data_IF_164524197291
#
_entry.id   IF_164524197291
#
_cell.length_a   1.000
_cell.length_b   1.000
_cell.length_c   1.000
_cell.angle_alpha   90.00
_cell.angle_beta   90.00
_cell.angle_gamma   90.00
#
_symmetry.space_group_name_H-M   'P 1'
#
loop_
_entity.id
_entity.type
_entity.pdbx_description
1 polymer ?
#
# COMPACT_ATOMS: atom_id res chain seq x y z
N UNK A 1 -40.43 0.99 -13.52
CA UNK A 1 -39.07 0.09 -13.42
C UNK A 1 -37.81 0.92 -13.27
N UNK A 2 -37.78 0.87 -11.61
CA UNK A 2 -36.48 1.57 -11.17
C UNK A 2 -35.00 0.44 -11.54
N UNK A 3 -34.38 0.05 -12.19
CA UNK A 3 -33.42 -0.39 -12.14
C UNK A 3 -32.41 -0.20 -10.91
N UNK A 4 -32.54 -1.55 -10.38
CA UNK A 4 -32.01 -1.71 -8.79
C UNK A 4 -30.28 -1.98 -9.63
N UNK A 5 -29.82 -0.71 -9.96
CA UNK A 5 -28.10 -0.99 -10.32
C UNK A 5 -27.58 -1.11 -8.68
N UNK A 6 -27.27 -2.41 -8.81
CA UNK A 6 -25.74 -2.92 -7.90
C UNK A 6 -25.47 -2.30 -7.40
N UNK A 7 -25.72 -2.47 -5.74
CA UNK A 7 -25.25 -1.89 -4.42
C UNK A 7 -23.64 -2.45 -4.54
N UNK A 8 -23.16 -2.09 -5.86
CA UNK A 8 -21.47 -2.33 -5.33
C UNK A 8 -20.88 -2.39 -3.80
N UNK A 9 -21.06 -3.53 -3.34
CA UNK A 9 -20.59 -3.48 -1.84
C UNK A 9 -18.74 -3.54 -2.26
N UNK A 10 -17.72 -2.28 -2.45
CA UNK A 10 -16.82 -2.01 -1.76
C UNK A 10 -16.31 -0.30 -1.99
N UNK A 11 -16.95 0.92 -0.89
CA UNK A 11 -16.63 2.00 -0.62
C UNK A 11 -15.38 1.56 0.07
N UNK A 12 -14.55 1.03 -0.59
CA UNK A 12 -13.22 1.36 0.10
C UNK A 12 -12.39 1.85 -0.62
N UNK A 13 -12.11 3.59 0.04
CA UNK A 13 -11.10 4.27 -0.40
C UNK A 13 -10.09 3.58 -0.14
N UNK A 14 -8.93 3.86 -1.41
CA UNK A 14 -7.69 3.03 -0.99
C UNK A 14 -6.85 3.74 -0.09
N UNK A 15 -6.67 3.07 0.81
CA UNK A 15 -5.83 3.54 1.89
C UNK A 15 -4.48 4.04 1.70
N UNK A 16 -3.54 3.41 0.96
CA UNK A 16 -2.54 3.84 0.72
C UNK A 16 -1.94 4.69 -0.65
N UNK A 17 -3.15 5.16 -1.42
CA UNK A 17 -2.93 5.58 -2.58
C UNK A 17 -4.13 6.93 -3.03
N UNK A 18 -3.84 7.85 -3.62
CA UNK A 18 -4.95 8.66 -4.11
C UNK A 18 -4.78 8.93 -5.50
N UNK A 19 -6.34 8.66 -5.57
CA UNK A 19 -6.69 9.45 -7.25
C UNK A 19 -6.29 10.66 -7.19
N UNK A 20 -5.44 11.00 -8.47
CA UNK A 20 -5.43 12.13 -8.72
C UNK A 20 -6.06 12.40 -10.15
N UNK A 21 -6.21 13.74 -10.33
CA UNK A 21 -7.51 14.39 -11.63
C UNK A 21 -6.50 13.75 -12.81
N UNK A 22 -5.39 12.84 -13.02
CA UNK A 22 -4.89 12.57 -14.00
C UNK A 22 -5.52 10.62 -14.16
N UNK A 23 -6.46 10.41 -13.16
CA UNK A 23 -7.30 8.86 -13.07
C UNK A 23 -6.09 8.22 -12.86
N UNK A 24 -5.16 8.52 -12.06
CA UNK A 24 -4.06 7.09 -11.53
C UNK A 24 -4.01 7.66 -10.24
N UNK A 25 -3.73 6.48 -9.50
CA UNK A 25 -3.39 5.95 -8.25
C UNK A 25 -2.06 6.52 -7.89
N UNK A 26 -1.83 7.93 -6.90
CA UNK A 26 -0.55 7.77 -6.47
C UNK A 26 -0.45 7.24 -5.08
N UNK A 27 0.69 6.72 -5.05
CA UNK A 27 1.53 6.48 -3.36
C UNK A 27 1.41 7.82 -2.55
N UNK A 28 1.05 7.20 -1.20
CA UNK A 28 1.06 8.40 0.34
C UNK A 28 2.44 7.85 0.52
N UNK A 29 3.50 8.68 0.88
CA UNK A 29 4.55 8.61 1.41
C UNK A 29 4.27 8.56 2.85
N UNK A 30 5.35 6.96 3.12
CA UNK A 30 4.89 6.43 4.41
C UNK A 30 6.53 6.44 4.66
N UNK A 31 7.30 7.05 5.93
CA UNK A 31 8.27 6.64 6.61
C UNK A 31 8.84 5.45 7.39
N UNK A 32 7.63 4.31 7.98
CA UNK A 32 7.83 3.34 8.45
C UNK A 32 6.35 2.34 8.15
N UNK A 33 7.11 1.59 7.06
CA UNK A 33 6.40 0.56 6.91
C UNK A 33 6.61 -1.10 7.39
N UNK A 34 5.41 -1.80 7.88
CA UNK A 34 5.49 -2.90 8.59
C UNK A 34 5.65 -4.14 8.11
N UNK A 35 5.77 -5.13 8.12
CA UNK A 35 5.70 -6.54 7.09
C UNK A 35 3.84 -6.72 6.86
N UNK A 36 3.28 -6.40 7.63
CA UNK A 36 1.72 -6.38 7.63
C UNK A 36 1.02 -5.19 6.58
N UNK A 37 1.92 -3.59 6.67
CA UNK A 37 1.46 -2.76 5.61
C UNK A 37 1.85 -3.16 4.86
N UNK A 38 3.03 -3.49 4.53
CA UNK A 38 3.50 -3.89 3.20
C UNK A 38 2.61 -4.51 1.82
N UNK A 39 2.71 -6.10 2.90
CA UNK A 39 1.45 -6.57 2.24
C UNK A 39 0.16 -5.92 1.52
N UNK A 40 -0.64 -5.80 2.57
CA UNK A 40 -1.41 -4.30 2.44
C UNK A 40 -1.17 -3.57 1.25
N UNK A 41 -0.49 -3.11 1.43
CA UNK A 41 0.10 -2.20 0.02
C UNK A 41 -0.23 -2.72 -1.24
N UNK A 42 0.69 -3.77 -1.19
CA UNK A 42 0.78 -4.62 -2.41
C UNK A 42 -0.62 -5.12 -2.73
N UNK A 43 -1.41 -5.86 -1.88
CA UNK A 43 -2.93 -6.37 -2.28
C UNK A 43 -4.09 -4.91 -2.66
N UNK A 44 -3.55 -3.47 -2.32
CA UNK A 44 -4.18 -2.83 -2.77
C UNK A 44 -3.84 -2.31 -4.23
N UNK A 45 -2.56 -2.48 -4.46
CA UNK A 45 -2.01 -1.96 -5.80
C UNK A 45 -2.71 -3.15 -6.57
N UNK A 46 -2.54 -4.10 -6.31
CA UNK A 46 -3.34 -5.46 -7.42
C UNK A 46 -4.87 -5.12 -7.96
N UNK A 47 -5.93 -5.03 -6.64
CA UNK A 47 -6.99 -4.29 -6.34
C UNK A 47 -7.37 -2.84 -7.71
N UNK A 48 -6.38 -1.96 -7.45
CA UNK A 48 -6.43 -0.81 -8.35
C UNK A 48 -5.56 -0.94 -9.65
N UNK A 49 -5.22 -2.05 -10.12
CA UNK A 49 -4.40 -2.32 -11.61
C UNK A 49 -5.94 -2.87 -12.10
N UNK A 50 -6.19 -4.04 -11.02
CA UNK A 50 -7.65 -4.71 -11.43
C UNK A 50 -8.74 -3.60 -11.56
N UNK A 51 -8.72 -2.56 -11.47
CA UNK A 51 -9.94 -1.32 -11.66
C UNK A 51 -10.01 -0.50 -12.90
N UNK A 52 -8.76 -0.75 -13.14
CA UNK A 52 -8.05 0.52 -14.29
C UNK A 52 -7.96 -0.13 -15.57
N UNK A 53 -8.30 0.60 -16.91
CA UNK A 53 -8.51 0.48 -18.56
C UNK A 53 -7.06 -0.34 -18.25
N UNK A 54 -6.71 -1.45 -19.26
CA UNK A 54 -5.76 -2.01 -19.65
C UNK A 54 -4.76 -1.32 -20.57
N UNK A 55 -4.79 -0.48 -21.05
CA UNK A 55 -4.26 1.08 -21.25
C UNK A 55 -3.43 1.83 -20.72
N UNK A 56 -4.00 2.16 -18.99
CA UNK A 56 -3.62 2.94 -18.45
C UNK A 56 -2.32 2.30 -17.28
N UNK A 57 -2.08 0.49 -17.35
CA UNK A 57 -1.84 -0.07 -16.80
C UNK A 57 0.00 -0.10 -16.74
N UNK A 58 0.48 0.25 -18.28
CA UNK A 58 2.13 0.97 -17.83
C UNK A 58 1.90 2.38 -17.27
N UNK A 59 1.53 3.11 -17.26
CA UNK A 59 1.67 4.36 -16.49
C UNK A 59 1.47 4.05 -14.72
N UNK A 60 0.48 3.38 -14.88
CA UNK A 60 0.28 3.32 -13.17
C UNK A 60 1.77 2.40 -12.82
N UNK A 61 1.82 1.54 -13.28
CA UNK A 61 2.79 0.54 -13.00
C UNK A 61 4.22 1.61 -12.89
N UNK A 62 4.22 2.01 -13.40
CA UNK A 62 5.78 3.09 -13.05
C UNK A 62 5.55 4.07 -11.97
N UNK A 63 4.02 4.92 -11.52
CA UNK A 63 4.11 5.42 -10.59
C UNK A 63 3.78 4.43 -9.42
N UNK A 64 3.85 2.99 -9.21
CA UNK A 64 4.17 2.32 -7.84
C UNK A 64 5.39 2.08 -7.65
N UNK A 65 6.45 1.98 -9.01
CA UNK A 65 7.80 1.74 -8.99
C UNK A 65 8.25 2.99 -8.14
N UNK A 66 7.64 4.10 -7.80
CA UNK A 66 8.48 5.55 -7.30
C UNK A 66 8.49 5.19 -6.15
N UNK A 67 7.99 4.35 -5.48
CA UNK A 67 8.02 3.80 -3.67
C UNK A 67 7.71 2.47 -3.63
N UNK A 68 9.19 1.24 -3.77
CA UNK A 68 8.71 0.66 -2.73
C UNK A 68 9.03 0.15 -1.72
N UNK A 69 7.21 -0.11 -1.24
CA UNK A 69 7.15 -0.66 0.49
C UNK A 69 7.89 -2.36 0.54
N UNK A 70 8.41 -2.60 0.18
CA UNK A 70 9.31 -3.92 0.55
C UNK A 70 10.87 -3.14 0.71
N UNK A 71 11.03 -2.02 0.65
CA UNK A 71 12.33 -1.13 0.22
C UNK A 71 12.05 -0.35 1.99
N UNK A 72 11.14 0.11 1.59
CA UNK A 72 10.49 1.10 3.28
C UNK A 72 10.61 -0.28 4.71
N UNK A 73 9.72 -1.51 3.95
CA UNK A 73 10.07 -1.98 5.45
C UNK A 73 11.18 -2.91 5.50
N UNK A 74 12.26 -2.85 5.05
CA UNK A 74 13.67 -3.45 4.63
C UNK A 74 14.07 -2.52 6.08
N UNK A 75 14.05 -1.43 5.33
CA UNK A 75 14.90 0.29 6.04
C UNK A 75 13.95 -0.02 7.61
N UNK A 76 12.71 -0.19 7.84
CA UNK A 76 11.97 -0.21 9.37
C UNK A 76 12.71 -1.40 10.18
N UNK A 77 12.61 -2.61 9.26
CA UNK A 77 13.35 -3.65 9.86
C UNK A 77 14.50 -3.12 10.49
N UNK A 78 15.27 -2.80 9.42
CA UNK A 78 16.99 -2.20 10.21
C UNK A 78 17.14 -1.40 11.23
N UNK A 79 16.41 -0.12 11.26
CA UNK A 79 15.93 0.85 12.08
C UNK A 79 15.57 0.16 13.37
N UNK A 80 14.55 -0.91 13.88
CA UNK A 80 14.32 -1.40 14.65
C UNK A 80 15.08 -2.16 15.44
N UNK A 81 16.26 -3.06 14.42
CA UNK A 81 16.95 -3.53 14.91
C UNK A 81 18.18 -3.00 15.47
N UNK A 82 18.77 -1.88 15.11
CA UNK A 82 19.71 -0.88 15.49
C UNK A 82 18.93 -0.63 16.84
N UNK A 83 18.05 -0.46 17.23
CA UNK A 83 17.21 -0.08 18.81
C UNK A 83 16.95 -1.41 19.84
N UNK A 84 17.25 -3.10 19.14
CA UNK A 84 17.70 -3.46 19.65
C UNK A 84 16.35 -4.03 20.10
N UNK A 85 15.18 -4.16 18.94
CA UNK A 85 14.32 -4.81 18.71
C UNK A 85 14.18 -6.28 18.56
N UNK A 86 13.66 -7.39 18.93
CA UNK A 86 12.47 -7.34 19.98
C UNK A 86 13.46 -7.05 21.04
N UNK A 87 12.34 -6.04 21.48
CA UNK A 87 13.15 -5.42 23.07
C UNK A 87 13.12 -6.69 23.84
N UNK A 88 14.53 -7.38 24.49
CA UNK A 88 14.80 -8.31 25.42
C UNK A 88 14.26 -7.64 26.67
N UNK A 89 13.45 -8.21 27.10
CA UNK A 89 13.31 -7.91 28.27
C UNK A 89 14.57 -8.65 28.85
N UNK A 90 15.63 -7.53 29.19
CA UNK A 90 16.29 -8.19 30.71
C UNK A 90 16.40 -8.05 32.27
N UNK A 91 14.82 -8.91 32.67
CA UNK A 91 13.91 -8.69 33.70
C UNK A 91 14.32 -10.54 33.83
N UNK A 92 16.07 -10.44 34.58
CA UNK A 92 16.28 -12.37 34.77
C UNK A 92 17.94 -11.63 34.80
N UNK A 93 18.42 -11.43 36.14
CA UNK A 93 17.96 -11.71 37.68
C UNK A 93 19.04 -11.45 38.15
#
# INVERSE_FOLDING_TARGET
MKSHTTESIQSTNPRFHRLRKDGLYHPIPFMFVTDRMCDDILDEREMLLASLPAATHPRQKALFTSSDPKASSRAFKHLLRRFGYPFINRLTT
#
